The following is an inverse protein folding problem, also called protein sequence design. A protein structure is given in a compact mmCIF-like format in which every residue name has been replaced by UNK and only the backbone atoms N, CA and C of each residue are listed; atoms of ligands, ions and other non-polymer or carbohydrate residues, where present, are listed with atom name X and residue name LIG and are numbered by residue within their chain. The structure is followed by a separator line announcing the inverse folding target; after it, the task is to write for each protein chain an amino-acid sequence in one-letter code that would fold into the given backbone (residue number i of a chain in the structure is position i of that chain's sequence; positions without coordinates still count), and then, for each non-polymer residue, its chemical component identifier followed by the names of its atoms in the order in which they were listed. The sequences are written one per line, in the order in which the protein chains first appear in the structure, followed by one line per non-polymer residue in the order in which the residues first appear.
data_IF_972990393378
#
_entry.id   IF_972990393378
#
_cell.length_a   1.000
_cell.length_b   1.000
_cell.length_c   1.000
_cell.angle_alpha   90.00
_cell.angle_beta   90.00
_cell.angle_gamma   90.00
#
_symmetry.space_group_name_H-M   'P 1'
#
loop_
_entity.id
_entity.type
_entity.pdbx_description
1 polymer ?
#
# COMPACT_ATOMS: atom_id res chain seq x y z
N UNK A 1 -20.35 8.91 32.70
CA UNK A 1 -20.61 8.87 31.41
C UNK A 1 -19.29 9.53 30.44
N UNK A 2 -18.55 10.41 30.51
CA UNK A 2 -17.34 11.28 30.24
C UNK A 2 -16.22 10.34 30.04
N UNK A 3 -16.30 9.26 31.23
CA UNK A 3 -14.62 8.62 31.19
C UNK A 3 -15.56 7.58 30.33
N UNK A 4 -16.17 6.85 29.89
CA UNK A 4 -16.50 5.84 28.94
C UNK A 4 -16.46 5.69 27.70
N UNK A 5 -16.88 6.89 27.19
CA UNK A 5 -16.96 7.49 25.75
C UNK A 5 -14.98 7.90 25.24
N UNK A 6 -14.17 8.56 26.54
CA UNK A 6 -13.34 8.84 26.55
C UNK A 6 -12.37 7.62 26.16
N UNK A 7 -12.44 6.63 26.82
CA UNK A 7 -12.15 4.98 26.16
C UNK A 7 -12.65 4.95 24.75
N UNK A 8 -13.78 5.31 24.52
CA UNK A 8 -13.60 4.50 23.14
C UNK A 8 -13.02 5.22 22.33
N UNK A 9 -13.19 6.55 22.15
CA UNK A 9 -12.37 7.05 21.56
C UNK A 9 -10.61 6.59 21.05
N UNK A 10 -10.10 6.69 22.19
CA UNK A 10 -8.56 6.33 22.09
C UNK A 10 -8.66 4.86 21.50
N UNK A 11 -9.45 4.03 21.62
CA UNK A 11 -9.43 2.66 21.12
C UNK A 11 -9.79 2.47 19.54
N UNK A 12 -10.53 3.87 19.26
CA UNK A 12 -10.61 4.26 17.63
C UNK A 12 -9.51 4.54 17.42
N UNK A 13 -9.09 5.38 17.55
CA UNK A 13 -7.65 6.09 17.03
C UNK A 13 -6.47 5.23 16.88
N UNK A 14 -6.32 4.09 18.13
CA UNK A 14 -5.22 3.03 17.68
C UNK A 14 -5.54 2.00 16.75
N UNK A 15 -6.65 1.90 16.62
CA UNK A 15 -7.10 0.79 15.57
C UNK A 15 -7.09 1.56 14.09
N UNK A 16 -7.04 2.88 13.86
CA UNK A 16 -6.70 3.65 12.84
C UNK A 16 -4.86 3.39 12.54
N UNK A 17 -4.27 3.54 13.73
CA UNK A 17 -2.89 3.32 13.46
C UNK A 17 -2.62 1.71 13.04
N UNK A 18 -3.03 0.74 13.37
CA UNK A 18 -2.90 -0.30 12.53
C UNK A 18 -3.82 -0.95 12.10
N UNK A 19 -3.26 -1.06 10.75
CA UNK A 19 -4.28 -1.04 9.43
C UNK A 19 -4.65 -2.93 9.18
N UNK A 20 -5.14 -3.17 8.71
CA UNK A 20 -5.49 -4.40 7.48
C UNK A 20 -6.66 -4.10 6.92
N UNK A 21 -6.74 -4.70 5.68
CA UNK A 21 -8.06 -4.22 4.56
C UNK A 21 -8.03 -5.47 3.67
N UNK A 22 -9.83 -5.33 3.52
CA UNK A 22 -9.60 -5.95 2.55
C UNK A 22 -11.23 -5.32 1.51
N UNK A 23 -11.53 -5.39 0.01
CA UNK A 23 -11.55 -4.47 -0.88
C UNK A 23 -12.90 -3.78 -1.23
N UNK A 24 -13.07 -2.42 -1.40
CA UNK A 24 -14.19 -2.34 -2.15
C UNK A 24 -14.28 -2.53 -3.96
N UNK A 25 -14.16 -2.93 -4.80
CA UNK A 25 -12.31 -3.85 -4.03
C UNK A 25 -11.54 -2.88 -3.51
N UNK A 26 -10.97 -1.76 -3.53
CA UNK A 26 -11.10 -0.38 -1.65
C UNK A 26 -10.18 0.76 -1.88
N UNK A 27 -10.16 1.17 -0.42
CA UNK A 27 -8.93 2.40 -0.57
C UNK A 27 -8.39 2.31 1.16
N UNK A 28 -7.50 2.62 1.53
CA UNK A 28 -6.82 2.73 2.85
C UNK A 28 -6.11 3.97 3.49
N UNK A 29 -5.16 3.79 4.52
CA UNK A 29 -3.83 4.58 4.31
C UNK A 29 -2.88 4.51 5.71
N UNK A 30 -1.64 5.52 5.49
CA UNK A 30 -0.37 4.92 5.88
C UNK A 30 0.21 4.92 7.14
N UNK A 31 0.90 3.70 7.49
CA UNK A 31 1.94 3.07 8.65
C UNK A 31 1.04 1.91 10.02
N UNK A 32 0.35 1.14 9.20
CA UNK A 32 -0.74 1.42 8.11
C UNK A 32 0.48 0.80 6.99
N UNK A 33 -0.61 -0.22 6.25
CA UNK A 33 -1.51 -1.23 6.25
C UNK A 33 -1.01 -2.73 5.56
N UNK A 34 -1.99 -3.26 5.51
CA UNK A 34 -1.80 -5.25 4.73
C UNK A 34 -2.60 -5.22 4.32
N UNK A 35 -3.02 -5.25 3.05
CA UNK A 35 -4.16 -5.52 1.80
C UNK A 35 -4.56 -6.43 0.91
N UNK A 36 -5.57 -6.86 0.35
CA UNK A 36 -6.18 -7.42 -0.77
C UNK A 36 -7.46 -6.95 -1.25
N UNK A 37 -7.19 -6.63 -2.43
CA UNK A 37 -8.73 -6.06 -3.51
C UNK A 37 -7.99 -5.92 -5.20
N UNK A 38 -9.17 -5.28 -5.60
CA UNK A 38 -9.19 -5.16 -7.34
C UNK A 38 -9.75 -3.29 -6.91
N UNK A 39 -9.05 -2.68 -7.65
CA UNK A 39 -9.13 -1.39 -8.00
C UNK A 39 -9.50 -0.39 -6.92
N UNK A 40 -8.10 -0.31 -6.44
CA UNK A 40 -7.31 0.36 -5.43
C UNK A 40 -6.83 1.65 -5.16
N UNK A 41 -6.62 3.22 -4.21
CA UNK A 41 -5.64 3.52 -3.53
C UNK A 41 -4.78 3.39 -2.93
N UNK A 42 -3.81 3.32 -2.36
CA UNK A 42 -2.85 2.57 -1.22
C UNK A 42 -2.18 4.31 -1.22
N UNK A 43 -2.22 4.93 0.53
CA UNK A 43 -0.91 5.29 0.57
C UNK A 43 -0.53 5.08 1.73
N UNK A 44 0.78 4.66 2.11
CA UNK A 44 1.31 4.46 3.10
C UNK A 44 2.84 4.12 3.64
N UNK A 45 3.08 4.11 5.03
CA UNK A 45 4.39 3.73 5.61
C UNK A 45 5.27 2.39 5.08
N UNK A 46 4.36 2.15 5.72
CA UNK A 46 4.61 -0.09 5.37
C UNK A 46 3.47 -0.75 5.29
N UNK A 47 3.70 -1.06 4.11
CA UNK A 47 2.65 -1.58 3.10
C UNK A 47 2.76 -2.97 2.87
N UNK A 48 2.06 -3.78 2.88
CA UNK A 48 2.52 -5.29 2.34
C UNK A 48 0.72 -5.28 1.77
N UNK A 49 1.02 -5.61 0.41
CA UNK A 49 -0.27 -5.10 -0.93
C UNK A 49 -0.56 -6.47 -1.85
N UNK A 50 -1.64 -7.03 -1.87
CA UNK A 50 -1.72 -8.25 -2.92
C UNK A 50 -3.28 -7.69 -4.34
N UNK A 51 -2.97 -7.26 -5.10
CA UNK A 51 -3.99 -6.27 -5.75
C UNK A 51 -3.82 -6.37 -7.04
N UNK A 52 -4.79 -5.89 -7.55
CA UNK A 52 -5.60 -5.81 -9.20
C UNK A 52 -5.72 -4.45 -9.96
N UNK A 53 -4.76 -3.60 -10.53
CA UNK A 53 -5.13 -2.58 -11.55
C UNK A 53 -5.66 -1.15 -10.62
N UNK A 54 -4.06 -1.19 -9.56
CA UNK A 54 -4.33 -0.25 -8.40
C UNK A 54 -3.39 1.38 -8.61
N UNK A 55 -3.39 2.22 -7.69
CA UNK A 55 -2.52 3.58 -7.26
C UNK A 55 -1.61 3.04 -6.21
N UNK A 56 -0.96 2.75 -5.79
CA UNK A 56 0.56 2.16 -4.35
C UNK A 56 1.45 3.78 -4.74
N UNK A 57 1.00 4.22 -3.24
CA UNK A 57 1.90 5.35 -2.80
C UNK A 57 2.85 5.46 -1.33
N UNK A 58 4.14 4.92 -1.27
CA UNK A 58 4.46 4.66 0.07
C UNK A 58 6.02 4.37 0.11
N UNK A 59 6.51 4.47 1.62
CA UNK A 59 7.39 4.63 2.06
C UNK A 59 8.98 2.89 1.63
N UNK A 60 8.09 2.43 2.21
CA UNK A 60 8.42 0.88 2.43
C UNK A 60 7.04 -0.25 1.64
N UNK A 61 6.97 -0.40 0.41
CA UNK A 61 6.22 -1.51 0.40
C UNK A 61 6.79 -2.72 -0.25
N UNK A 62 6.32 -3.92 0.04
CA UNK A 62 5.94 -5.48 -0.54
C UNK A 62 4.60 -5.22 -1.60
N UNK A 63 4.95 -5.33 -2.99
CA UNK A 63 3.45 -5.43 -3.62
C UNK A 63 3.80 -6.49 -4.62
N UNK A 64 2.38 -7.54 -4.32
CA UNK A 64 2.53 -8.34 -5.53
C UNK A 64 0.81 -8.22 -6.08
N UNK A 65 0.77 -8.12 -7.67
CA UNK A 65 0.46 -7.40 -8.47
C UNK A 65 -0.07 -7.71 -10.04
N UNK A 66 -0.89 -6.99 -11.04
CA UNK A 66 -1.32 -6.98 -11.96
C UNK A 66 -1.41 -5.53 -12.08
N UNK A 67 -0.67 -4.70 -13.59
CA UNK A 67 -1.52 -3.25 -13.82
C UNK A 67 -1.49 -2.39 -13.17
N UNK A 68 -0.34 -2.24 -11.94
CA UNK A 68 -0.53 -1.20 -10.90
C UNK A 68 0.34 0.03 -11.29
N UNK A 69 -0.12 1.23 -10.53
CA UNK A 69 0.98 2.74 -10.89
C UNK A 69 1.79 2.39 -9.57
N UNK A 70 2.57 2.18 -9.23
CA UNK A 70 3.70 2.28 -8.01
C UNK A 70 4.53 4.26 -8.23
N UNK A 71 4.48 4.42 -6.58
CA UNK A 71 5.19 5.23 -6.23
C UNK A 71 6.04 5.53 -4.71
N UNK A 72 7.31 5.26 -4.35
CA UNK A 72 7.98 5.14 -3.42
C UNK A 72 8.95 5.17 -3.17
N UNK A 73 9.41 5.03 -2.08
CA UNK A 73 10.75 5.42 -2.18
C UNK A 73 11.78 3.79 -1.91
N UNK A 74 11.33 2.51 -0.80
CA UNK A 74 12.07 1.68 -1.13
C UNK A 74 10.78 0.82 -1.18
N UNK A 75 10.60 -0.44 -2.82
CA UNK A 75 9.66 -1.00 -2.84
C UNK A 75 9.97 -2.20 -3.23
N UNK A 76 9.74 -3.70 -3.06
CA UNK A 76 9.81 -4.79 -3.66
C UNK A 76 8.59 -4.95 -4.12
N UNK A 77 8.84 -5.35 -5.94
CA UNK A 77 7.70 -5.76 -6.51
C UNK A 77 7.54 -7.23 -7.12
N UNK A 78 6.21 -8.02 -7.14
CA UNK A 78 6.50 -9.10 -7.49
C UNK A 78 5.20 -8.51 -9.05
N UNK A 79 5.23 -8.37 -10.05
CA UNK A 79 4.24 -8.20 -10.89
C UNK A 79 4.35 -7.86 -12.32
N UNK A 80 3.15 -7.82 -12.96
CA UNK A 80 3.17 -7.69 -13.99
C UNK A 80 2.30 -6.39 -14.83
N UNK A 81 2.68 -5.82 -16.06
CA UNK A 81 2.58 -4.19 -16.40
C UNK A 81 2.36 -3.45 -15.79
N UNK A 82 3.67 -3.60 -14.39
CA UNK A 82 3.22 -2.12 -13.48
C UNK A 82 4.00 -1.56 -14.22
N UNK A 83 3.59 0.02 -13.80
CA UNK A 83 4.68 1.44 -13.66
C UNK A 83 4.79 2.00 -12.71
N UNK A 84 6.22 2.31 -12.38
CA UNK A 84 6.74 2.32 -10.82
C UNK A 84 7.81 3.71 -11.10
N UNK A 85 7.98 4.41 -9.83
CA UNK A 85 8.91 5.40 -9.74
C UNK A 85 9.13 5.28 -8.07
N UNK A 86 10.58 5.33 -8.76
CA UNK A 86 10.98 5.50 -7.04
C UNK A 86 12.73 5.64 -6.93
N UNK A 87 12.59 5.55 -5.14
CA UNK A 87 14.51 5.16 -5.26
C UNK A 87 14.78 4.12 -5.36
N UNK A 88 14.48 3.16 -4.63
CA UNK A 88 15.13 1.90 -4.43
C UNK A 88 14.13 1.03 -4.99
N UNK A 89 14.36 0.58 -5.61
CA UNK A 89 13.19 -0.64 -6.35
C UNK A 89 13.70 -2.19 -6.67
N UNK A 90 13.17 -3.13 -5.99
CA UNK A 90 13.58 -4.77 -6.77
C UNK A 90 12.17 -5.16 -7.14
N UNK A 91 12.56 -5.96 -8.22
CA UNK A 91 11.15 -6.43 -9.40
C UNK A 91 11.47 -7.20 -9.99
N UNK A 92 10.58 -8.09 -9.50
CA UNK A 92 10.52 -9.83 -10.48
C UNK A 92 8.80 -9.66 -11.37
N UNK A 93 9.27 -9.82 -12.15
CA UNK A 93 7.96 -9.70 -13.43
C UNK A 93 8.03 -9.22 -14.82
N UNK A 94 6.91 -9.29 -15.63
CA UNK A 94 7.34 -9.18 -16.92
C UNK A 94 6.59 -8.01 -17.15
N UNK A 95 6.95 -7.21 -18.61
CA UNK A 95 6.58 -5.73 -18.83
C UNK A 95 6.19 -5.04 -17.97
N UNK A 96 7.17 -4.34 -17.08
CA UNK A 96 7.30 -3.51 -16.12
C UNK A 96 7.97 -2.40 -16.26
N UNK A 97 7.37 -1.07 -16.33
CA UNK A 97 8.20 0.04 -16.84
C UNK A 97 8.70 0.84 -15.27
N UNK A 98 10.07 1.11 -15.23
CA UNK A 98 10.78 1.72 -13.97
C UNK A 98 11.41 3.01 -14.54
N UNK A 99 11.22 3.98 -13.51
CA UNK A 99 11.83 5.32 -13.19
C UNK A 99 12.26 5.36 -12.17
N UNK A 100 13.27 5.34 -11.46
CA UNK A 100 14.38 5.71 -10.44
C UNK A 100 15.34 5.51 -10.31
N UNK A 101 16.13 5.64 -9.62
CA UNK A 101 17.59 6.15 -9.04
C UNK A 101 18.31 4.84 -9.18
N UNK A 102 18.08 4.07 -8.11
CA UNK A 102 18.12 2.84 -8.15
C UNK A 102 16.99 1.68 -8.09
N UNK A 103 17.32 0.71 -9.13
CA UNK A 103 15.96 0.20 -9.39
C UNK A 103 17.41 -1.62 -9.90
#
# INVERSE_FOLDING_TARGET
MALKSALSDIKNAMNGLNNGMNGLNSSINGLKNVIYGIKNSIYGLYNVIYVLNNAIYGLKNVIYGFNNAIYGLNNVIYGLNDVIYGLNNFIYGIFNSINGIFN
#
